data_IF_001956017984
#
_entry.id   IF_001956017984
#
_cell.length_a   1.000
_cell.length_b   1.000
_cell.length_c   1.000
_cell.angle_alpha   90.00
_cell.angle_beta   90.00
_cell.angle_gamma   90.00
#
_symmetry.space_group_name_H-M   'P 1'
#
loop_
_entity.id
_entity.type
_entity.pdbx_description
1 polymer ?
#
# COMPACT_ATOMS: atom_id res chain seq x y z
N UNK A 1 43.35 -35.15 -17.30
CA UNK A 1 42.90 -35.67 -16.52
C UNK A 1 42.92 -37.10 -16.49
N UNK A 2 42.85 -37.79 -15.74
CA UNK A 2 42.59 -39.56 -15.72
C UNK A 2 41.43 -39.79 -14.71
N UNK A 3 40.48 -40.01 -15.69
CA UNK A 3 39.32 -40.59 -15.35
C UNK A 3 39.08 -41.68 -14.92
N UNK A 4 38.93 -41.96 -13.82
CA UNK A 4 38.92 -42.94 -12.79
C UNK A 4 38.25 -44.62 -13.66
N UNK A 5 39.13 -45.72 -13.67
CA UNK A 5 39.02 -46.36 -14.71
C UNK A 5 37.47 -47.10 -14.75
N UNK A 6 36.91 -46.97 -13.74
CA UNK A 6 34.95 -47.45 -13.72
C UNK A 6 34.21 -46.46 -14.55
N UNK A 7 34.21 -45.06 -14.43
CA UNK A 7 33.57 -44.16 -15.25
C UNK A 7 34.11 -44.01 -16.65
N UNK A 8 35.39 -44.49 -17.30
CA UNK A 8 36.12 -44.85 -18.42
C UNK A 8 35.10 -46.11 -19.36
N UNK A 9 35.25 -47.17 -18.46
CA UNK A 9 34.22 -48.19 -19.10
C UNK A 9 32.83 -48.24 -19.07
N UNK A 10 32.09 -47.23 -18.18
CA UNK A 10 30.56 -46.75 -18.16
C UNK A 10 30.45 -46.20 -19.39
N UNK A 11 31.63 -45.03 -19.58
CA UNK A 11 30.82 -44.30 -20.77
C UNK A 11 31.14 -44.45 -22.18
N UNK A 12 32.11 -45.79 -22.10
CA UNK A 12 32.60 -46.39 -23.40
C UNK A 12 31.22 -47.55 -23.82
N UNK A 13 30.54 -48.41 -23.11
CA UNK A 13 29.59 -49.11 -23.01
C UNK A 13 28.25 -47.89 -23.26
N UNK A 14 28.25 -46.82 -23.22
CA UNK A 14 27.36 -46.09 -23.24
C UNK A 14 27.18 -45.34 -24.58
N UNK A 15 28.34 -45.38 -25.04
CA UNK A 15 28.52 -45.50 -26.87
C UNK A 15 28.29 -46.63 -27.68
N UNK A 16 27.66 -47.19 -27.83
CA UNK A 16 27.34 -48.60 -28.41
C UNK A 16 27.64 -48.34 -30.13
N UNK A 17 28.52 -48.54 -30.53
CA UNK A 17 29.04 -48.86 -32.48
C UNK A 17 28.13 -49.14 -33.16
N UNK A 18 26.80 -50.35 -32.70
CA UNK A 18 25.70 -50.92 -33.31
C UNK A 18 24.89 -50.21 -33.12
N UNK A 19 24.12 -49.71 -34.61
CA UNK A 19 23.35 -48.62 -34.68
C UNK A 19 21.75 -48.96 -33.66
N UNK A 20 21.79 -50.00 -34.00
CA UNK A 20 20.21 -50.36 -32.60
C UNK A 20 20.23 -50.29 -31.47
N UNK A 21 21.08 -50.67 -30.77
CA UNK A 21 21.76 -50.30 -29.39
C UNK A 21 21.65 -49.04 -28.83
N UNK A 22 22.64 -48.19 -29.79
CA UNK A 22 22.40 -46.34 -29.53
C UNK A 22 20.87 -45.82 -29.90
N UNK A 23 20.33 -46.32 -30.42
CA UNK A 23 18.86 -45.83 -30.88
C UNK A 23 18.18 -45.99 -29.00
N UNK A 24 18.22 -46.93 -28.26
CA UNK A 24 17.07 -47.72 -27.48
C UNK A 24 17.82 -46.90 -26.35
N UNK A 25 19.32 -46.55 -26.26
CA UNK A 25 19.41 -45.79 -25.08
C UNK A 25 19.72 -44.18 -25.40
N UNK A 26 19.46 -43.81 -26.71
CA UNK A 26 19.08 -42.50 -26.80
C UNK A 26 17.88 -42.07 -26.66
N UNK A 27 17.15 -42.52 -26.66
CA UNK A 27 15.24 -42.80 -26.27
C UNK A 27 15.36 -42.83 -24.84
N UNK A 28 15.80 -43.76 -23.89
CA UNK A 28 16.08 -43.48 -22.59
C UNK A 28 16.26 -42.78 -21.85
N UNK A 29 17.26 -42.13 -22.30
CA UNK A 29 17.92 -40.88 -21.96
C UNK A 29 17.32 -39.75 -22.25
N UNK A 30 16.13 -39.41 -23.45
CA UNK A 30 15.68 -38.40 -23.85
C UNK A 30 14.20 -38.65 -22.93
N UNK A 31 13.61 -39.85 -22.77
CA UNK A 31 12.42 -40.10 -21.96
C UNK A 31 12.74 -39.95 -20.54
N UNK A 32 14.09 -40.19 -20.05
CA UNK A 32 14.52 -40.01 -18.57
C UNK A 32 14.67 -38.03 -18.50
N UNK A 33 15.32 -37.64 -18.86
CA UNK A 33 15.54 -36.23 -19.43
C UNK A 33 14.11 -35.43 -19.73
N UNK A 34 13.36 -35.71 -20.51
CA UNK A 34 11.77 -34.89 -20.79
C UNK A 34 11.12 -35.15 -19.32
N UNK A 35 11.17 -36.12 -18.71
CA UNK A 35 10.37 -36.48 -17.23
C UNK A 35 10.71 -35.91 -16.03
N UNK A 36 12.25 -35.70 -15.94
CA UNK A 36 13.17 -34.84 -15.12
C UNK A 36 12.71 -33.43 -15.27
N UNK A 37 13.08 -32.69 -16.07
CA UNK A 37 12.49 -31.47 -16.84
C UNK A 37 10.96 -30.95 -16.88
N UNK A 38 10.13 -31.89 -16.42
CA UNK A 38 8.96 -31.34 -16.37
C UNK A 38 9.00 -31.30 -15.13
N UNK A 39 9.34 -32.68 -14.20
CA UNK A 39 9.26 -32.29 -13.02
C UNK A 39 9.79 -31.06 -11.98
N UNK A 40 10.90 -30.81 -12.58
CA UNK A 40 11.75 -29.34 -12.41
C UNK A 40 10.87 -28.10 -12.61
N UNK A 41 10.12 -28.45 -13.39
CA UNK A 41 9.65 -27.35 -14.06
C UNK A 41 8.41 -26.65 -13.69
N UNK A 42 7.43 -27.45 -12.87
CA UNK A 42 6.48 -27.71 -12.27
C UNK A 42 6.87 -27.24 -10.75
N UNK A 43 7.83 -27.87 -9.97
CA UNK A 43 7.70 -27.60 -9.07
C UNK A 43 8.86 -26.15 -8.83
N UNK A 44 9.28 -25.57 -10.29
CA UNK A 44 9.78 -23.87 -10.01
C UNK A 44 9.07 -23.30 -10.24
N UNK A 45 7.93 -23.68 -10.91
CA UNK A 45 6.47 -22.38 -11.23
C UNK A 45 5.99 -22.83 -9.50
N UNK A 46 5.78 -23.73 -9.23
CA UNK A 46 4.68 -23.78 -8.02
C UNK A 46 5.53 -23.34 -6.81
N UNK A 47 6.70 -23.02 -6.66
CA UNK A 47 7.08 -21.98 -5.53
C UNK A 47 7.62 -21.34 -5.95
N UNK A 48 7.73 -20.44 -7.71
CA UNK A 48 7.99 -19.10 -8.19
C UNK A 48 6.44 -18.70 -7.45
N UNK A 49 5.66 -19.27 -7.27
CA UNK A 49 4.10 -18.50 -7.59
C UNK A 49 3.93 -18.57 -6.14
N UNK A 50 4.45 -19.07 -5.41
CA UNK A 50 3.97 -19.19 -3.26
C UNK A 50 4.66 -18.44 -3.54
N UNK A 51 5.83 -18.17 -3.06
CA UNK A 51 6.64 -16.70 -3.00
C UNK A 51 5.98 -15.43 -3.28
N UNK A 52 5.35 -15.07 -4.55
CA UNK A 52 4.81 -13.76 -5.15
C UNK A 52 3.57 -14.00 -4.39
N UNK A 53 2.56 -14.73 -4.37
CA UNK A 53 1.12 -15.14 -3.99
C UNK A 53 1.51 -14.54 -2.26
N UNK A 54 2.45 -15.14 -1.61
CA UNK A 54 2.75 -14.93 -0.17
C UNK A 54 2.87 -13.74 0.34
N UNK A 55 4.14 -13.14 -0.52
CA UNK A 55 4.54 -11.89 -0.88
C UNK A 55 3.93 -10.80 -1.16
N UNK A 56 2.94 -11.22 -2.02
CA UNK A 56 1.46 -10.52 -2.29
C UNK A 56 0.02 -9.85 -1.35
N UNK A 57 -0.01 -11.07 -0.39
CA UNK A 57 -0.56 -11.23 0.74
C UNK A 57 -0.20 -11.12 2.03
N UNK A 58 0.74 -11.30 2.16
CA UNK A 58 1.27 -11.12 4.08
C UNK A 58 1.68 -9.34 4.14
N UNK A 59 2.33 -8.80 3.12
CA UNK A 59 3.49 -7.87 3.52
C UNK A 59 2.53 -6.54 3.44
N UNK A 60 0.95 -6.53 3.15
CA UNK A 60 0.01 -5.62 2.52
C UNK A 60 -0.95 -4.69 3.63
N UNK A 61 -1.13 -4.88 5.00
CA UNK A 61 -1.80 -4.20 5.93
C UNK A 61 -1.31 -4.85 7.16
N UNK A 62 -1.53 -4.13 8.29
CA UNK A 62 -1.09 -4.48 9.59
C UNK A 62 -2.00 -6.10 9.87
N UNK A 63 -1.60 -6.42 10.80
CA UNK A 63 -1.88 -7.46 10.79
C UNK A 63 -3.42 -7.69 11.23
N UNK A 64 -3.44 -6.97 12.09
CA UNK A 64 -4.83 -6.53 13.22
C UNK A 64 -4.76 -4.62 12.84
N UNK A 65 -6.64 -4.96 12.43
CA UNK A 65 -6.91 -3.36 12.57
C UNK A 65 -7.72 -3.13 13.91
N UNK A 66 -7.43 -1.94 14.61
CA UNK A 66 -8.57 -2.17 15.33
C UNK A 66 -9.24 -0.84 15.09
N UNK A 67 -10.56 -0.72 14.93
CA UNK A 67 -11.46 0.31 14.55
C UNK A 67 -12.63 0.44 15.33
N UNK A 68 -13.12 1.39 15.29
CA UNK A 68 -14.58 1.64 16.20
C UNK A 68 -15.34 2.43 15.00
N UNK A 69 -16.55 2.52 15.26
CA UNK A 69 -17.65 2.99 14.29
C UNK A 69 -17.66 4.96 14.63
N UNK A 70 -17.23 4.79 15.67
CA UNK A 70 -16.56 6.45 16.35
C UNK A 70 -15.66 6.71 16.19
N UNK A 71 -15.18 8.14 16.44
CA UNK A 71 -13.67 8.61 16.91
C UNK A 71 -13.16 8.09 17.81
N UNK A 72 -12.43 7.13 17.74
CA UNK A 72 -11.23 6.64 19.32
C UNK A 72 -11.05 8.00 19.99
N UNK A 73 -11.97 8.07 20.81
CA UNK A 73 -10.82 9.56 21.92
C UNK A 73 -10.00 8.90 23.10
N UNK A 74 -9.94 8.09 23.37
CA UNK A 74 -9.05 7.76 24.30
C UNK A 74 -7.76 6.62 23.77
N UNK A 75 -8.01 6.89 22.57
CA UNK A 75 -6.48 6.42 21.43
C UNK A 75 -5.19 6.12 22.21
N UNK A 76 -4.85 6.99 22.52
CA UNK A 76 -3.71 7.16 23.47
C UNK A 76 -3.40 6.24 24.40
N UNK A 77 -4.28 5.88 25.39
CA UNK A 77 -4.43 5.10 26.36
C UNK A 77 -4.78 3.75 25.27
N UNK A 78 -5.30 3.30 25.05
CA UNK A 78 -5.73 2.29 24.25
C UNK A 78 -4.16 1.93 23.73
N UNK A 79 -3.62 2.31 22.51
CA UNK A 79 -2.40 2.60 22.01
C UNK A 79 -1.40 1.92 23.54
N UNK A 80 -1.24 2.27 24.53
CA UNK A 80 -0.01 2.11 25.22
C UNK A 80 -0.95 0.55 25.79
N UNK A 81 -1.92 0.36 26.03
CA UNK A 81 -2.37 -1.09 26.48
C UNK A 81 -1.89 -2.14 25.40
N UNK A 82 -1.99 -1.74 24.14
CA UNK A 82 -1.77 -2.65 22.73
C UNK A 82 -0.16 -2.85 22.68
N UNK A 83 0.41 -1.74 22.90
CA UNK A 83 2.41 -1.64 23.01
C UNK A 83 2.77 -2.92 23.90
N UNK A 84 2.06 -2.40 25.30
CA UNK A 84 2.58 -3.60 26.03
C UNK A 84 1.94 -5.11 26.32
N UNK A 85 1.06 -5.32 25.49
CA UNK A 85 0.69 -7.18 25.11
C UNK A 85 1.47 -7.76 24.15
N UNK A 86 2.01 -9.37 24.89
CA UNK A 86 3.16 -10.20 24.28
C UNK A 86 2.15 -10.25 23.16
N UNK A 87 3.35 -10.27 22.31
CA UNK A 87 3.43 -10.39 20.64
C UNK A 87 3.00 -9.24 19.73
N UNK A 88 2.80 -8.19 20.21
CA UNK A 88 2.56 -6.76 19.64
C UNK A 88 4.31 -6.54 19.38
N UNK A 89 4.75 -6.36 17.98
CA UNK A 89 5.56 -5.50 17.46
C UNK A 89 5.98 -4.29 17.39
N UNK A 90 4.94 -3.68 16.78
CA UNK A 90 4.81 -2.20 17.10
C UNK A 90 2.93 -1.81 16.68
N UNK A 91 2.81 -0.84 17.12
CA UNK A 91 1.58 -0.09 16.62
C UNK A 91 1.58 1.34 15.75
N UNK A 92 0.71 1.92 14.86
CA UNK A 92 0.77 2.89 14.56
C UNK A 92 -0.74 2.97 14.47
N UNK A 93 -0.92 4.56 14.94
CA UNK A 93 -2.20 5.29 14.81
C UNK A 93 -2.52 5.76 13.17
N UNK A 94 -3.40 5.68 12.40
CA UNK A 94 -4.34 5.83 11.60
C UNK A 94 -5.35 6.73 11.68
N UNK A 95 -5.87 7.46 10.73
CA UNK A 95 -7.26 8.33 10.60
C UNK A 95 -7.89 7.95 9.06
N UNK A 96 -8.94 7.72 8.93
CA UNK A 96 -9.36 7.56 7.31
C UNK A 96 -10.88 7.69 7.04
N UNK A 97 -10.69 8.69 6.29
CA UNK A 97 -11.86 9.52 5.55
C UNK A 97 -12.27 9.22 4.57
N UNK A 98 -13.38 9.61 3.72
CA UNK A 98 -13.45 9.98 2.28
C UNK A 98 -13.10 11.56 2.32
N UNK A 99 -12.80 11.60 1.02
CA UNK A 99 -12.53 12.93 0.70
C UNK A 99 -12.88 12.79 -0.69
N UNK A 100 -12.95 14.42 -1.43
CA UNK A 100 -12.84 14.49 -2.81
C UNK A 100 -11.82 15.05 -2.90
N UNK A 101 -11.30 15.25 -4.43
CA UNK A 101 -9.41 15.48 -4.70
C UNK A 101 -10.09 15.76 -5.87
N UNK A 102 -9.31 17.11 -6.05
CA UNK A 102 -9.58 17.77 -7.36
C UNK A 102 -8.00 18.01 -8.41
N UNK A 103 -7.90 17.92 -8.96
CA UNK A 103 -6.53 18.62 -10.18
C UNK A 103 -7.47 18.86 -11.64
N UNK A 104 -7.00 19.73 -12.06
CA UNK A 104 -7.12 20.22 -13.31
C UNK A 104 -8.20 19.79 -13.94
N UNK A 105 -9.56 20.42 -13.28
CA UNK A 105 -10.84 19.82 -13.50
C UNK A 105 -11.65 18.16 -13.52
N UNK A 106 -10.07 17.52 -13.30
CA UNK A 106 -10.63 16.11 -12.92
C UNK A 106 -11.09 16.09 -11.61
N UNK A 107 -12.05 15.07 -11.10
CA UNK A 107 -12.29 14.89 -9.47
C UNK A 107 -12.81 13.76 -9.08
N UNK A 108 -12.27 13.09 -7.85
CA UNK A 108 -12.12 11.77 -7.96
C UNK A 108 -12.84 11.97 -6.07
N UNK A 109 -13.38 10.80 -5.54
CA UNK A 109 -13.28 10.46 -4.35
C UNK A 109 -12.49 9.73 -3.85
N UNK A 110 -11.14 9.21 -3.64
CA UNK A 110 -10.65 8.49 -2.90
C UNK A 110 -10.77 8.35 -1.10
N UNK A 111 -10.59 7.73 -0.84
CA UNK A 111 -10.25 7.52 0.77
C UNK A 111 -9.32 7.91 0.96
N UNK A 112 -8.71 9.29 1.78
CA UNK A 112 -7.54 9.77 2.50
C UNK A 112 -7.37 8.91 3.78
N UNK A 113 -5.53 8.40 4.23
CA UNK A 113 -5.15 8.31 5.44
C UNK A 113 -4.50 9.02 6.14
N UNK A 114 -4.74 9.69 6.85
CA UNK A 114 -3.69 10.09 7.92
C UNK A 114 -2.90 9.42 8.77
N UNK A 115 -1.52 9.36 8.72
CA UNK A 115 -0.60 8.52 9.52
C UNK A 115 0.58 9.22 9.98
N UNK A 116 0.95 8.63 11.14
CA UNK A 116 2.35 9.09 11.31
C UNK A 116 3.83 8.30 10.67
N UNK A 117 4.36 8.75 10.00
CA UNK A 117 5.53 8.27 9.45
C UNK A 117 6.42 7.31 9.90
N UNK A 118 6.65 8.12 11.07
CA UNK A 118 8.03 7.38 12.00
C UNK A 118 6.95 6.18 13.15
N UNK A 119 5.94 6.23 12.85
CA UNK A 119 5.27 5.13 13.46
C UNK A 119 4.94 3.84 12.39
N UNK A 120 4.21 4.36 11.76
CA UNK A 120 3.99 3.63 10.31
C UNK A 120 4.77 2.29 10.05
N UNK A 121 6.07 3.22 9.65
CA UNK A 121 7.75 2.70 8.94
C UNK A 121 7.59 1.18 10.26
N UNK A 122 7.03 1.28 11.12
CA UNK A 122 7.50 0.01 12.20
C UNK A 122 6.33 -0.95 11.93
N UNK A 123 5.55 -0.65 11.49
CA UNK A 123 4.55 -1.90 11.18
C UNK A 123 4.30 -2.15 9.97
N UNK A 124 4.44 -1.21 8.46
CA UNK A 124 4.40 -1.40 7.20
C UNK A 124 5.88 -0.74 6.80
N UNK A 125 6.42 -1.31 5.87
CA UNK A 125 7.77 -0.51 5.80
C UNK A 125 7.29 0.03 4.23
N UNK A 126 6.93 1.08 4.35
CA UNK A 126 6.37 2.43 3.49
C UNK A 126 7.17 3.00 2.21
N UNK A 127 7.89 2.88 2.79
CA UNK A 127 9.32 3.11 2.16
C UNK A 127 9.76 2.28 0.44
N UNK A 128 9.68 1.20 1.43
CA UNK A 128 9.48 0.06 0.01
C UNK A 128 8.82 0.16 -1.08
N UNK A 129 7.31 0.68 -0.65
CA UNK A 129 6.22 0.83 -1.63
C UNK A 129 6.36 2.09 -2.14
N UNK A 130 6.95 2.49 -2.13
CA UNK A 130 7.00 4.22 -3.27
C UNK A 130 7.81 3.84 -4.51
N UNK A 131 7.48 3.82 -5.50
CA UNK A 131 7.97 3.88 -6.60
C UNK A 131 8.76 4.99 -7.62
N UNK A 132 8.02 6.34 -7.38
CA UNK A 132 8.60 7.58 -7.51
C UNK A 132 8.10 8.30 -6.22
N UNK A 133 9.20 9.71 -6.34
CA UNK A 133 9.44 10.38 -5.51
C UNK A 133 9.92 10.10 -4.16
N UNK A 134 9.48 11.02 -2.62
CA UNK A 134 9.80 10.40 -1.61
C UNK A 134 8.71 10.05 -0.56
N UNK A 135 8.73 9.60 0.23
CA UNK A 135 7.85 9.61 1.22
C UNK A 135 8.16 10.64 2.52
N UNK A 136 7.49 11.83 1.96
CA UNK A 136 7.89 13.30 2.58
C UNK A 136 6.45 13.62 2.93
N UNK A 137 6.15 13.60 4.05
CA UNK A 137 4.79 14.05 4.42
C UNK A 137 4.86 15.05 5.60
N UNK A 138 5.86 16.00 5.74
CA UNK A 138 6.08 17.35 5.93
C UNK A 138 5.09 18.16 5.31
N UNK A 139 4.52 19.28 6.42
CA UNK A 139 3.55 20.45 6.03
C UNK A 139 2.43 19.80 5.36
N UNK A 140 1.92 20.56 4.01
CA UNK A 140 0.87 20.74 3.23
C UNK A 140 1.16 19.23 2.29
N UNK A 141 1.81 17.73 2.61
CA UNK A 141 2.28 17.24 2.00
C UNK A 141 1.48 16.23 1.34
N UNK A 142 1.01 15.32 0.61
CA UNK A 142 0.41 13.76 0.09
C UNK A 142 1.12 12.81 -0.50
N UNK A 143 1.28 11.90 -0.17
CA UNK A 143 1.43 10.93 -1.38
C UNK A 143 0.26 9.64 -2.04
N UNK A 144 0.21 9.77 -3.31
CA UNK A 144 -1.05 9.20 -4.06
C UNK A 144 -0.45 7.60 -4.33
N UNK A 145 -1.76 7.14 -4.29
CA UNK A 145 -1.37 6.03 -5.46
C UNK A 145 -1.00 6.25 -6.26
N UNK A 146 -0.96 5.03 -7.29
CA UNK A 146 -0.39 4.60 -8.35
C UNK A 146 -1.68 5.01 -9.87
N UNK A 147 -2.96 4.37 -9.20
CA UNK A 147 -3.79 4.27 -9.71
C UNK A 147 -4.97 5.29 -9.51
N UNK A 148 -4.68 6.53 -8.46
CA UNK A 148 -5.21 7.63 -8.40
C UNK A 148 -4.54 9.16 -9.10
N UNK A 149 -3.40 8.88 -9.00
CA UNK A 149 -2.46 9.76 -9.80
C UNK A 149 -2.56 9.38 -11.54
N UNK A 150 -2.58 8.40 -12.03
CA UNK A 150 -2.79 7.84 -13.23
C UNK A 150 -4.21 8.82 -13.32
N UNK A 151 -5.55 8.34 -12.69
CA UNK A 151 -6.50 8.75 -13.10
C UNK A 151 -7.03 9.83 -12.92
N UNK A 152 -6.46 11.35 -12.17
CA UNK A 152 -5.76 12.50 -11.90
C UNK A 152 -5.09 13.35 -13.06
N UNK A 153 -4.30 12.44 -13.77
CA UNK A 153 -2.97 12.83 -14.28
C UNK A 153 -1.93 13.76 -13.31
N UNK A 154 -2.04 13.55 -11.96
CA UNK A 154 -1.67 14.39 -11.36
C UNK A 154 0.49 12.97 -11.46
N UNK A 155 1.43 14.57 -11.04
CA UNK A 155 2.87 13.72 -11.22
C UNK A 155 3.15 14.46 -10.06
N UNK A 156 4.11 14.04 -9.54
CA UNK A 156 5.19 14.49 -8.44
C UNK A 156 5.13 16.43 -8.41
N UNK A 157 5.23 16.91 -7.55
CA UNK A 157 5.22 18.72 -7.65
C UNK A 157 4.19 19.18 -7.64
N UNK A 158 3.19 18.41 -8.31
CA UNK A 158 1.75 18.84 -8.38
C UNK A 158 1.01 19.36 -7.46
N UNK A 159 0.40 20.53 -7.06
CA UNK A 159 -0.41 20.95 -6.01
C UNK A 159 -1.97 20.19 -6.34
N UNK A 160 -2.61 19.30 -5.04
CA UNK A 160 -4.00 19.25 -5.55
C UNK A 160 -5.19 19.42 -4.14
N UNK A 161 -6.49 19.32 -4.98
CA UNK A 161 -7.18 20.09 -4.26
C UNK A 161 -8.20 19.13 -3.37
N UNK A 162 -7.99 19.22 -1.77
CA UNK A 162 -8.61 18.40 -1.57
C UNK A 162 -10.03 18.82 -0.85
N UNK A 163 -11.09 18.78 -0.61
CA UNK A 163 -12.21 18.84 0.32
C UNK A 163 -12.56 17.62 0.46
N UNK A 164 -12.86 17.43 2.37
CA UNK A 164 -13.19 16.63 3.33
C UNK A 164 -14.93 16.72 3.67
N UNK A 165 -15.66 15.86 3.25
CA UNK A 165 -16.87 15.87 3.24
C UNK A 165 -17.14 15.39 4.87
N UNK A 166 -16.42 14.87 5.62
CA UNK A 166 -16.56 14.84 7.20
C UNK A 166 -17.11 15.46 7.96
N UNK A 167 -17.40 16.94 7.64
CA UNK A 167 -17.57 18.18 8.32
C UNK A 167 -19.07 18.46 7.74
N UNK A 168 -19.65 17.52 6.69
CA UNK A 168 -20.84 18.05 6.31
C UNK A 168 -21.80 18.42 7.50
N UNK A 169 -22.13 17.63 8.39
CA UNK A 169 -23.28 17.77 9.39
C UNK A 169 -22.85 18.55 10.02
N UNK A 170 -21.49 19.33 10.66
CA UNK A 170 -20.98 20.31 11.15
C UNK A 170 -21.13 21.83 10.22
N UNK A 171 -21.40 21.85 9.22
CA UNK A 171 -21.67 22.88 7.76
C UNK A 171 -23.09 22.99 7.83
N UNK A 172 -24.09 21.71 7.82
CA UNK A 172 -25.37 22.02 7.56
C UNK A 172 -26.13 23.01 9.11
N UNK A 173 -25.44 22.12 10.43
CA UNK A 173 -25.62 23.05 11.60
C UNK A 173 -25.36 24.00 11.88
N UNK A 174 -23.83 24.69 11.31
CA UNK A 174 -23.54 26.26 11.69
C UNK A 174 -24.28 26.97 10.35
N UNK A 175 -24.95 26.14 9.15
CA UNK A 175 -26.20 27.17 8.17
C UNK A 175 -26.92 27.24 8.98
N UNK A 176 -27.69 26.42 9.54
CA UNK A 176 -28.82 26.48 10.68
C UNK A 176 -28.41 27.27 11.49
N UNK A 177 -27.42 27.99 12.58
CA UNK A 177 -27.21 28.69 12.79
C UNK A 177 -27.33 29.50 12.10
N UNK A 178 -26.45 30.33 11.33
CA UNK A 178 -26.67 31.37 10.64
C UNK A 178 -27.79 31.75 10.34
N UNK A 179 -29.07 30.66 9.98
CA UNK A 179 -30.39 31.13 10.05
C UNK A 179 -31.07 32.08 10.84
N UNK A 180 -30.61 31.57 11.90
CA UNK A 180 -31.04 31.60 13.85
C UNK A 180 -30.22 32.88 14.38
N UNK A 181 -29.01 33.49 13.63
CA UNK A 181 -28.01 34.96 14.16
C UNK A 181 -28.63 36.02 13.60
N UNK A 182 -28.49 36.81 14.67
CA UNK A 182 -28.48 38.32 14.08
C UNK A 182 -27.34 39.33 14.86
N UNK A 183 -26.88 40.04 13.79
CA UNK A 183 -25.61 40.50 14.06
C UNK A 183 -24.19 40.12 14.05
N UNK A 184 -23.46 40.43 15.54
CA UNK A 184 -22.02 39.79 15.56
C UNK A 184 -21.85 38.58 15.48
N UNK A 185 -22.97 37.38 16.19
CA UNK A 185 -22.97 36.42 16.03
C UNK A 185 -23.04 36.07 14.39
N UNK A 186 -23.68 36.28 13.59
CA UNK A 186 -23.48 36.22 12.03
C UNK A 186 -21.47 36.11 11.68
N UNK A 187 -21.56 37.44 11.88
CA UNK A 187 -19.64 37.50 11.44
C UNK A 187 -19.11 36.23 12.27
N UNK A 188 -19.49 35.94 13.09
CA UNK A 188 -18.25 35.00 13.80
C UNK A 188 -19.33 33.16 13.27
N UNK A 189 -20.23 33.22 13.04
CA UNK A 189 -20.53 32.06 12.34
C UNK A 189 -19.99 31.75 11.22
N UNK A 190 -19.97 33.20 10.17
CA UNK A 190 -19.86 32.99 8.69
C UNK A 190 -18.33 33.15 8.73
N UNK A 191 -17.46 33.35 9.82
CA UNK A 191 -15.91 33.06 9.38
C UNK A 191 -15.78 31.46 9.90
N UNK A 192 -16.46 31.06 10.94
CA UNK A 192 -16.20 29.39 11.39
C UNK A 192 -16.49 28.34 9.96
N UNK A 193 -17.94 28.92 8.96
CA UNK A 193 -18.34 28.33 8.13
C UNK A 193 -16.97 28.12 6.98
N UNK A 194 -16.30 29.44 6.70
CA UNK A 194 -15.52 29.91 5.79
C UNK A 194 -14.08 29.01 6.05
N UNK A 195 -13.37 28.69 7.11
CA UNK A 195 -12.72 27.42 7.66
C UNK A 195 -12.91 26.05 7.81
N UNK A 196 -14.48 25.82 7.73
CA UNK A 196 -14.69 24.21 7.44
C UNK A 196 -15.12 23.84 5.53
N UNK A 197 -15.04 24.94 5.17
CA UNK A 197 -15.81 24.81 3.64
C UNK A 197 -14.12 25.19 2.53
N UNK A 198 -12.93 25.33 3.51
CA UNK A 198 -11.71 25.54 2.18
C UNK A 198 -11.58 24.56 2.45
N UNK A 199 -10.96 24.44 0.76
CA UNK A 199 -10.56 23.29 0.55
C UNK A 199 -9.04 23.44 0.88
N UNK A 200 -8.23 22.24 1.08
CA UNK A 200 -6.89 22.31 1.35
C UNK A 200 -5.77 21.58 -0.02
N UNK A 201 -4.81 22.76 -0.42
CA UNK A 201 -4.14 22.38 -1.29
C UNK A 201 -3.07 21.31 -0.81
N UNK A 202 -2.46 20.51 -0.79
CA UNK A 202 -1.69 19.11 -0.65
C UNK A 202 -0.65 19.14 -2.24
N UNK A 203 0.86 19.20 -1.82
CA UNK A 203 1.67 18.86 -3.23
C UNK A 203 1.93 17.36 -2.49
N UNK A 204 1.97 16.88 -4.14
CA UNK A 204 1.76 15.62 -4.23
C UNK A 204 3.49 15.28 -4.31
N UNK A 205 4.39 14.63 -3.38
CA UNK A 205 5.50 14.31 -3.04
C UNK A 205 6.18 13.03 -3.73
N UNK A 206 4.85 12.20 -3.71
CA UNK A 206 5.58 11.10 -3.72
C UNK A 206 4.24 9.78 -4.37
N UNK A 207 4.43 9.17 -5.33
CA UNK A 207 3.35 8.07 -5.57
C UNK A 207 3.65 6.51 -5.33
N UNK A 208 3.23 5.66 -4.33
CA UNK A 208 3.14 4.22 -4.19
C UNK A 208 3.01 3.63 -4.91
N UNK A 209 2.78 2.55 -5.45
CA UNK A 209 2.78 1.54 -6.04
C UNK A 209 1.83 0.32 -5.31
N UNK A 210 0.58 0.44 -5.55
CA UNK A 210 -0.43 -0.71 -5.41
C UNK A 210 -1.98 0.10 -5.16
N UNK A 211 -2.75 -1.01 -5.25
CA UNK A 211 -4.48 -0.69 -6.08
C UNK A 211 -5.24 0.29 -5.15
N UNK A 212 -4.44 0.65 -3.86
CA UNK A 212 -5.56 1.51 -3.30
C UNK A 212 -6.05 2.75 -3.58
N UNK A 213 -7.05 2.84 -3.89
CA UNK A 213 -7.87 4.50 -4.17
C UNK A 213 -7.53 5.01 -3.21
N UNK A 214 -6.61 5.53 -2.54
CA UNK A 214 -6.27 6.16 -1.16
C UNK A 214 -5.54 6.85 -1.43
N UNK A 215 -5.21 8.04 -0.49
CA UNK A 215 -4.20 9.28 -0.54
C UNK A 215 -3.74 8.87 0.81
N UNK A 216 -2.56 9.23 1.56
CA UNK A 216 -2.05 8.96 2.53
C UNK A 216 -1.32 10.40 2.44
N UNK A 217 -2.10 11.33 3.83
CA UNK A 217 -1.20 12.38 4.60
C UNK A 217 -1.14 12.53 6.01
N UNK A 218 -0.02 13.87 6.23
CA UNK A 218 0.28 13.78 7.82
C UNK A 218 -0.64 14.38 8.93
N UNK A 219 -1.28 13.35 9.49
CA UNK A 219 -2.46 13.06 10.39
C UNK A 219 -2.03 14.88 11.39
N UNK A 220 -2.78 15.93 10.89
CA UNK A 220 -2.51 17.22 11.87
C UNK A 220 -3.84 17.06 12.49
N UNK A 221 -4.13 16.17 13.89
CA UNK A 221 -4.82 15.98 14.48
C UNK A 221 -5.07 17.79 15.05
N UNK A 222 -5.44 19.40 15.04
CA UNK A 222 -5.76 20.10 15.37
C UNK A 222 -7.17 19.59 16.64
N UNK A 223 -7.17 18.78 17.52
CA UNK A 223 -7.79 18.59 18.50
C UNK A 223 -8.10 19.49 19.38
N UNK A 224 -8.32 20.67 19.32
CA UNK A 224 -8.46 21.86 20.29
C UNK A 224 -9.39 21.16 21.01
N UNK A 225 -8.88 20.99 22.66
CA UNK A 225 -9.74 21.43 23.85
C UNK A 225 -11.02 22.11 23.67
#
# INVERSE_FOLDING_TARGET
>A
MNLPFSLFLALRYLKPKRTFLSIITLISVLGVMLGVTVLILVISVMTGFDRELRQKVIDFDAHILVSSEDVLRDWRTLKTKIDNTPGVVATAPYIQGPVIVEFQNRRLAPLMRGIDPQQEEKVIPLQKFIKYGKLDLEGESAVLGIELARKLQASIGDKITVYSPGNLGQMLDSIKKLENAKGEEEKKAIDELRDVILPKELTVTGVFDRALNSIRSKSTSRSKR
#
